data_IF_811265584818
#
_entry.id   IF_811265584818
#
_cell.length_a   1.000
_cell.length_b   1.000
_cell.length_c   1.000
_cell.angle_alpha   90.00
_cell.angle_beta   90.00
_cell.angle_gamma   90.00
#
_symmetry.space_group_name_H-M   'P 1'
#
loop_
_entity.id
_entity.type
_entity.pdbx_description
1 polymer ?
#
# COMPACT_ATOMS: atom_id res chain seq x y z
N UNK A 1 10.74 8.17 6.85
CA UNK A 1 11.33 8.20 5.64
C UNK A 1 12.03 9.41 4.98
N UNK A 2 12.86 9.04 4.79
CA UNK A 2 13.59 10.33 4.81
C UNK A 2 15.00 9.96 3.14
N UNK A 3 14.56 9.63 2.93
CA UNK A 3 15.69 9.23 1.32
C UNK A 3 14.65 9.37 0.09
N UNK A 4 13.39 10.69 0.19
CA UNK A 4 12.47 10.24 -0.85
C UNK A 4 13.03 11.59 -2.17
N UNK A 5 13.42 10.71 -3.55
CA UNK A 5 14.17 12.03 -4.83
C UNK A 5 12.84 12.83 -4.95
N UNK A 6 13.28 12.88 -6.56
CA UNK A 6 12.44 14.22 -6.95
C UNK A 6 10.92 14.34 -6.27
N UNK A 7 10.55 15.37 -6.57
CA UNK A 7 8.84 15.39 -5.82
C UNK A 7 8.57 15.12 -4.19
N UNK A 8 10.01 15.55 -3.20
CA UNK A 8 9.97 15.29 -1.74
C UNK A 8 8.48 15.73 -1.39
N UNK A 9 8.74 17.01 -1.48
CA UNK A 9 7.62 17.32 -1.09
C UNK A 9 6.27 16.98 -1.39
N UNK A 10 5.82 16.98 -2.57
CA UNK A 10 4.22 16.55 -3.09
C UNK A 10 4.34 15.09 -2.14
N UNK A 11 5.16 14.10 -1.94
CA UNK A 11 5.14 12.82 -1.48
C UNK A 11 4.98 13.45 -0.06
N UNK A 12 5.12 14.12 1.05
CA UNK A 12 5.31 14.56 2.10
C UNK A 12 3.73 14.81 2.49
N UNK A 13 3.39 15.61 1.60
CA UNK A 13 2.10 16.30 1.99
C UNK A 13 1.28 14.85 1.74
N UNK A 14 0.97 13.90 0.58
CA UNK A 14 0.48 12.90 0.01
C UNK A 14 0.67 11.48 1.60
N UNK A 15 1.71 11.49 2.55
CA UNK A 15 2.09 11.09 3.48
C UNK A 15 0.94 11.76 4.74
N UNK A 16 0.96 12.88 4.64
CA UNK A 16 0.37 13.57 5.45
C UNK A 16 -0.78 13.16 5.93
N UNK A 17 -1.35 13.05 4.74
CA UNK A 17 -3.03 12.85 4.62
C UNK A 17 -3.23 11.39 4.12
N UNK A 18 -2.79 10.78 4.63
CA UNK A 18 -2.45 8.82 4.10
C UNK A 18 -2.32 8.37 5.75
N UNK A 19 -2.88 7.00 5.53
CA UNK A 19 -2.29 6.26 6.49
C UNK A 19 -1.58 5.00 6.16
N UNK A 20 -0.45 5.53 7.32
CA UNK A 20 0.94 4.33 6.45
C UNK A 20 1.03 3.35 7.64
N UNK A 21 1.48 2.45 7.65
CA UNK A 21 1.96 1.37 8.44
C UNK A 21 3.39 0.99 7.45
N UNK A 22 4.41 1.02 8.67
CA UNK A 22 6.06 0.77 8.13
C UNK A 22 6.41 -0.68 9.32
N UNK A 23 6.95 -1.52 8.49
CA UNK A 23 7.27 -2.17 9.04
C UNK A 23 9.07 -2.20 9.20
N UNK A 24 9.01 -2.70 10.32
CA UNK A 24 10.99 -2.35 10.71
C UNK A 24 11.33 -3.84 10.75
N UNK A 25 13.03 -3.82 11.11
CA UNK A 25 13.61 -4.93 11.16
C UNK A 25 14.40 -3.90 11.83
N UNK A 26 14.70 -4.13 12.93
CA UNK A 26 15.33 -3.77 14.22
C UNK A 26 14.75 -2.15 13.77
N UNK A 27 15.62 -1.42 13.86
CA UNK A 27 16.10 -0.11 13.68
C UNK A 27 15.71 0.51 11.97
N UNK A 28 16.11 -0.56 10.99
CA UNK A 28 15.74 -0.30 9.52
C UNK A 28 14.23 -0.58 9.16
N UNK A 29 13.78 0.59 8.33
CA UNK A 29 12.62 0.20 7.79
C UNK A 29 12.31 -0.88 6.84
N UNK A 30 12.03 -1.45 6.62
CA UNK A 30 12.32 -2.42 5.44
C UNK A 30 11.28 -2.90 4.89
N UNK A 31 9.73 -2.40 4.88
CA UNK A 31 8.61 -2.02 4.05
C UNK A 31 7.70 -1.05 4.77
N UNK A 32 6.47 -0.91 4.12
CA UNK A 32 5.67 0.54 4.29
C UNK A 32 4.41 0.16 3.37
N UNK A 33 3.25 0.28 3.91
CA UNK A 33 1.98 0.22 3.21
C UNK A 33 1.28 1.61 3.01
N UNK A 34 0.98 2.15 2.47
CA UNK A 34 0.20 3.74 2.53
C UNK A 34 -0.73 3.39 1.94
N UNK A 35 -2.43 3.98 2.52
CA UNK A 35 -3.75 3.70 2.13
C UNK A 35 -4.41 4.96 2.51
N UNK A 36 -5.69 4.95 1.86
CA UNK A 36 -6.59 5.96 2.02
C UNK A 36 -8.03 5.51 2.38
N UNK A 37 -8.67 5.92 3.30
CA UNK A 37 -9.81 5.73 3.67
C UNK A 37 -10.81 6.41 3.38
N UNK A 38 -12.12 5.82 2.61
CA UNK A 38 -12.68 6.68 1.95
C UNK A 38 -14.34 6.54 2.32
N UNK A 39 -14.21 7.04 3.85
CA UNK A 39 -15.70 7.68 4.76
C UNK A 39 -16.44 6.41 4.73
N UNK A 40 -15.90 5.23 5.03
CA UNK A 40 -16.74 3.96 5.05
C UNK A 40 -17.05 3.11 3.65
N UNK A 41 -16.58 3.54 2.48
CA UNK A 41 -16.70 3.38 1.34
C UNK A 41 -15.56 2.31 0.76
N UNK A 42 -14.63 2.37 1.75
CA UNK A 42 -13.33 1.11 1.46
C UNK A 42 -12.15 2.08 1.66
N UNK A 43 -11.80 0.86 2.19
CA UNK A 43 -9.59 1.51 1.93
C UNK A 43 -8.70 1.06 0.42
N UNK A 44 -8.28 2.21 0.07
CA UNK A 44 -7.58 2.09 -1.21
C UNK A 44 -6.06 2.28 -0.65
N UNK A 45 -5.49 0.73 -1.18
CA UNK A 45 -4.03 1.03 -0.96
C UNK A 45 -3.18 1.57 -2.06
N UNK A 46 -2.42 2.30 -2.08
CA UNK A 46 -2.09 3.19 -3.00
C UNK A 46 -0.17 2.92 -2.85
N UNK A 47 0.09 2.57 -2.33
CA UNK A 47 1.91 2.03 -2.19
C UNK A 47 1.73 0.75 -1.04
N UNK A 48 3.07 -0.51 -2.08
CA UNK A 48 2.87 -1.30 -0.85
C UNK A 48 4.30 -1.65 -1.10
N UNK A 49 5.23 -1.32 -0.85
CA UNK A 49 6.92 -1.33 -0.91
C UNK A 49 7.52 -2.50 0.19
N UNK A 50 8.19 -3.16 -0.14
CA UNK A 50 9.39 -4.13 0.23
C UNK A 50 10.67 -3.94 0.02
N UNK A 51 11.45 -3.61 0.77
CA UNK A 51 13.12 -3.70 0.48
C UNK A 51 13.46 -5.12 -0.38
N UNK A 52 14.45 -4.95 -1.36
CA UNK A 52 14.45 -5.68 -1.89
C UNK A 52 14.92 -6.95 -1.04
N UNK A 53 15.49 -6.95 -0.46
CA UNK A 53 16.41 -8.02 0.32
C UNK A 53 15.91 -8.85 1.65
N UNK A 54 14.65 -7.95 2.09
CA UNK A 54 13.72 -8.50 2.91
C UNK A 54 12.34 -9.03 2.03
N UNK A 55 12.34 -9.25 0.64
CA UNK A 55 11.19 -9.78 0.14
C UNK A 55 11.45 -11.70 0.73
N UNK A 56 10.05 -11.53 0.20
CA UNK A 56 10.05 -13.31 0.52
C UNK A 56 9.71 -14.16 1.75
N UNK A 57 9.70 -12.75 2.66
CA UNK A 57 9.50 -13.36 4.37
C UNK A 57 8.21 -13.05 5.10
N UNK A 58 6.98 -12.50 3.75
CA UNK A 58 5.56 -12.22 3.99
C UNK A 58 5.70 -10.65 4.41
N UNK A 59 6.40 -10.10 4.51
CA UNK A 59 6.22 -8.76 5.15
C UNK A 59 4.76 -7.97 4.63
N UNK A 60 5.02 -8.10 2.88
CA UNK A 60 3.80 -7.52 2.37
C UNK A 60 2.60 -7.78 2.76
N UNK A 61 2.79 -9.08 2.79
CA UNK A 61 1.27 -10.02 3.15
C UNK A 61 0.65 -9.10 4.55
N UNK A 62 1.68 -9.21 5.32
CA UNK A 62 1.94 -8.57 7.22
C UNK A 62 1.01 -7.76 6.93
N UNK A 63 1.99 -6.56 6.02
CA UNK A 63 1.50 -5.09 5.47
C UNK A 63 -0.32 -4.81 5.79
N UNK A 64 -0.44 -5.64 4.61
CA UNK A 64 -1.93 -5.88 4.24
C UNK A 64 -2.54 -6.28 5.16
N UNK A 65 -2.07 -7.32 6.15
CA UNK A 65 -3.16 -7.80 7.10
C UNK A 65 -3.51 -6.49 7.59
N UNK A 66 -2.34 -6.15 8.12
CA UNK A 66 -2.88 -4.92 8.89
C UNK A 66 -3.65 -3.75 8.70
N UNK A 67 -3.56 -3.65 7.80
CA UNK A 67 -4.82 -2.57 7.13
C UNK A 67 -6.38 -3.06 7.44
N UNK A 68 -6.24 -4.44 6.65
CA UNK A 68 -7.62 -5.40 6.74
C UNK A 68 -7.87 -4.96 8.54
N UNK A 69 -6.99 -5.64 9.52
CA UNK A 69 -7.14 -5.98 10.68
C UNK A 69 -8.09 -4.29 11.77
N UNK A 70 -7.11 -3.07 11.07
CA UNK A 70 -7.93 -1.67 11.59
C UNK A 70 -8.79 -1.10 10.63
N UNK A 71 -9.19 -1.79 9.79
CA UNK A 71 -10.73 -1.35 9.01
C UNK A 71 -11.61 -2.52 8.79
N UNK A 72 -11.70 -3.77 9.74
CA UNK A 72 -12.75 -5.10 9.62
C UNK A 72 -13.84 -4.61 9.46
N UNK A 73 -14.73 -3.59 9.07
CA UNK A 73 -16.05 -3.35 8.25
C UNK A 73 -16.19 -2.75 7.25
N UNK A 74 -14.86 -3.14 6.29
CA UNK A 74 -14.55 -2.16 5.06
C UNK A 74 -14.10 -3.06 4.22
N UNK A 75 -14.12 -3.22 2.60
CA UNK A 75 -13.25 -3.59 1.91
C UNK A 75 -11.96 -2.83 1.60
N UNK A 76 -11.29 -3.37 1.76
CA UNK A 76 -9.84 -2.95 1.35
C UNK A 76 -9.06 -3.39 -0.53
N UNK A 77 -8.79 -2.38 -0.75
CA UNK A 77 -8.83 -2.35 -2.21
C UNK A 77 -7.29 -1.96 -2.97
N UNK A 78 -6.18 -2.76 -3.34
CA UNK A 78 -5.02 -2.29 -4.07
C UNK A 78 -4.47 -2.15 -5.70
N UNK A 79 -4.32 -1.41 -5.80
CA UNK A 79 -3.60 -0.69 -7.28
C UNK A 79 -2.74 -1.73 -7.63
N UNK A 80 -3.33 -2.97 -8.57
CA UNK A 80 -1.83 -4.09 -8.87
C UNK A 80 -1.02 -3.23 -9.77
N UNK A 81 0.07 -3.28 -9.36
CA UNK A 81 1.24 -3.10 -10.56
C UNK A 81 1.54 -4.76 -11.23
N UNK A 82 1.85 -5.62 -10.29
CA UNK A 82 2.13 -6.77 -10.62
C UNK A 82 1.20 -7.75 -9.64
N UNK A 83 0.07 -8.21 -11.03
CA UNK A 83 -0.99 -9.04 -10.51
C UNK A 83 -0.68 -10.43 -9.85
N UNK A 84 0.40 -11.12 -10.49
CA UNK A 84 0.77 -12.71 -10.33
C UNK A 84 1.00 -12.48 -8.37
N UNK A 85 1.87 -11.37 -8.25
CA UNK A 85 1.78 -11.59 -6.42
C UNK A 85 0.70 -11.07 -5.39
N UNK A 86 -0.35 -10.89 -6.05
CA UNK A 86 -1.62 -10.37 -5.15
C UNK A 86 -2.07 -11.60 -5.67
N UNK A 87 -2.37 -12.28 -6.60
CA UNK A 87 -3.25 -13.67 -7.02
C UNK A 87 -2.53 -14.89 -6.08
N UNK A 88 -0.87 -14.89 -5.76
CA UNK A 88 -0.37 -15.87 -5.12
C UNK A 88 -0.80 -15.43 -3.45
N UNK A 89 -1.25 -14.41 -3.21
CA UNK A 89 -1.70 -14.01 -1.79
C UNK A 89 -3.37 -14.37 -1.69
N UNK A 90 -3.76 -14.76 -2.79
CA UNK A 90 -5.08 -15.38 -2.42
C UNK A 90 -6.34 -14.15 -2.66
N UNK A 91 -5.90 -13.08 -2.80
CA UNK A 91 -6.10 -11.93 -3.57
C UNK A 91 -7.51 -12.07 -4.60
N UNK A 92 -8.84 -11.54 -4.61
CA UNK A 92 -9.08 -11.45 -6.00
C UNK A 92 -9.26 -10.32 -6.79
N UNK A 93 -9.51 -10.59 -7.61
CA UNK A 93 -9.59 -9.22 -8.96
C UNK A 93 -10.77 -8.80 -8.88
N UNK A 94 -11.12 -7.28 -8.34
CA UNK A 94 -12.46 -6.56 -8.78
C UNK A 94 -12.63 -6.15 -9.63
N UNK A 95 -11.58 -5.65 -10.58
CA UNK A 95 -11.54 -4.40 -11.59
C UNK A 95 -11.08 -3.92 -12.06
N UNK A 96 -10.64 -2.99 -12.76
CA UNK A 96 -9.64 -2.78 -13.79
C UNK A 96 -9.73 -1.32 -13.24
N UNK A 97 -8.17 -0.65 -13.90
CA UNK A 97 -7.48 0.99 -13.51
C UNK A 97 -7.77 1.60 -14.86
N UNK A 98 -8.39 2.06 -15.10
CA UNK A 98 -8.05 3.43 -16.46
C UNK A 98 -7.78 5.11 -16.07
N UNK A 99 -7.17 5.21 -17.01
CA UNK A 99 -6.23 6.77 -16.52
C UNK A 99 -7.25 7.47 -17.83
N UNK A 100 -7.85 8.15 -17.09
CA UNK A 100 -8.90 9.50 -17.98
C UNK A 100 -8.28 10.58 -18.31
N UNK A 101 -8.02 11.01 -19.68
CA UNK A 101 -7.85 12.07 -20.15
C UNK A 101 -8.63 13.31 -20.42
N UNK A 102 -8.33 14.32 -20.58
CA UNK A 102 -9.57 15.34 -21.32
C UNK A 102 -9.00 15.14 -22.59
N UNK A 103 -10.22 15.68 -23.19
CA UNK A 103 -9.95 15.63 -25.10
C UNK A 103 -9.71 17.37 -25.11
#
# INVERSE_FOLDING_TARGET
>A
MECLPVGRDKYIKALESSITYIACDETLICGYVRCREDDGFGVYVHDLLVRKNHRGRQIGKSLMERVCQDFPDQPVYVMSDIDQYYEKLGYRRVGSIFEVKAK
#
